data_IF_731658421924
#
_entry.id   IF_731658421924
#
_cell.length_a   1.000
_cell.length_b   1.000
_cell.length_c   1.000
_cell.angle_alpha   90.00
_cell.angle_beta   90.00
_cell.angle_gamma   90.00
#
_symmetry.space_group_name_H-M   'P 1'
#
loop_
_entity.id
_entity.type
_entity.pdbx_description
1 polymer ?
#
# COMPACT_ATOMS: atom_id res chain seq x y z
N UNK A 1 -14.75 16.42 24.81
CA UNK A 1 -15.52 15.79 23.74
C UNK A 1 -16.53 15.64 23.40
N UNK A 2 -16.97 16.59 22.61
CA UNK A 2 -18.35 15.96 21.82
C UNK A 2 -18.53 14.99 21.62
N UNK A 3 -19.29 13.69 22.10
CA UNK A 3 -19.59 12.61 22.05
C UNK A 3 -20.51 12.47 20.29
N UNK A 4 -19.93 12.27 18.86
CA UNK A 4 -20.61 12.03 17.94
C UNK A 4 -20.76 10.95 17.30
N UNK A 5 -21.83 10.65 16.86
CA UNK A 5 -22.03 9.48 16.16
C UNK A 5 -21.39 9.16 15.07
N UNK A 6 -20.03 7.83 15.08
CA UNK A 6 -19.59 7.37 14.06
C UNK A 6 -19.77 5.90 13.59
N UNK A 7 -19.43 5.62 12.51
CA UNK A 7 -19.25 4.22 11.90
C UNK A 7 -17.71 3.90 11.41
N UNK A 8 -17.42 2.81 11.33
CA UNK A 8 -16.01 2.25 11.37
C UNK A 8 -15.91 0.90 9.92
N UNK A 9 -16.12 0.95 9.02
CA UNK A 9 -16.35 -0.12 8.12
C UNK A 9 -15.02 -0.65 7.96
N UNK A 10 -14.57 -2.31 7.99
CA UNK A 10 -13.52 -2.93 7.86
C UNK A 10 -14.32 -4.00 7.06
N UNK A 11 -12.65 -4.22 5.96
CA UNK A 11 -12.46 -4.97 4.79
C UNK A 11 -12.97 -6.62 5.57
N UNK A 12 -13.83 -7.03 4.31
CA UNK A 12 -13.86 -8.56 4.34
C UNK A 12 -13.03 -8.85 3.68
N UNK A 13 -11.90 -9.90 3.78
CA UNK A 13 -11.15 -11.21 2.94
C UNK A 13 -11.28 -12.36 2.80
N UNK A 14 -11.14 -13.25 2.06
CA UNK A 14 -10.81 -14.28 2.13
C UNK A 14 -9.40 -14.56 1.35
N UNK A 15 -8.50 -15.89 1.42
CA UNK A 15 -6.93 -15.78 1.26
C UNK A 15 -6.76 -17.50 1.10
N UNK A 16 -6.36 -17.70 -0.50
CA UNK A 16 -5.62 -19.43 -0.74
C UNK A 16 -5.76 -19.24 -2.12
N UNK A 17 -5.38 -20.84 -2.77
CA UNK A 17 -5.22 -20.79 -3.68
C UNK A 17 -6.56 -21.39 -5.02
N UNK A 18 -7.47 -21.28 -3.95
CA UNK A 18 -9.00 -21.49 -4.61
C UNK A 18 -9.90 -21.19 -4.05
N UNK A 19 -9.35 -19.67 -3.51
CA UNK A 19 -10.45 -18.86 -2.62
C UNK A 19 -11.28 -18.35 -3.72
N UNK A 20 -10.98 -18.06 -5.14
CA UNK A 20 -12.54 -18.03 -6.13
C UNK A 20 -13.87 -18.89 -5.90
N UNK A 21 -13.56 -20.12 -4.93
CA UNK A 21 -14.69 -21.14 -4.93
C UNK A 21 -15.79 -20.28 -3.58
N UNK A 22 -15.36 -18.87 -3.27
CA UNK A 22 -15.82 -18.17 -2.54
C UNK A 22 -16.57 -16.89 -3.27
N UNK A 23 -16.59 -16.56 -4.82
CA UNK A 23 -17.30 -15.84 -5.16
C UNK A 23 -18.98 -16.08 -5.03
N UNK A 24 -19.43 -17.23 -5.44
CA UNK A 24 -20.69 -17.38 -5.48
C UNK A 24 -21.21 -17.23 -3.92
N UNK A 25 -20.80 -18.00 -3.27
CA UNK A 25 -21.63 -17.48 -1.69
C UNK A 25 -21.49 -16.05 -0.97
N UNK A 26 -20.63 -15.24 -1.32
CA UNK A 26 -20.27 -13.48 -1.20
C UNK A 26 -20.85 -13.08 -2.25
N UNK A 27 -20.90 -12.89 -3.44
CA UNK A 27 -20.76 -12.24 -4.60
C UNK A 27 -22.48 -12.44 -4.93
N UNK A 28 -23.35 -13.42 -4.44
CA UNK A 28 -24.48 -14.20 -5.48
C UNK A 28 -25.68 -12.49 -5.06
N UNK A 29 -25.71 -12.38 -3.68
CA UNK A 29 -26.74 -11.42 -2.91
C UNK A 29 -26.46 -10.11 -3.19
N UNK A 30 -25.67 -9.63 -3.80
CA UNK A 30 -25.01 -8.27 -4.70
C UNK A 30 -25.83 -8.05 -6.44
N UNK A 31 -26.73 -9.36 -7.05
CA UNK A 31 -27.27 -9.06 -8.50
C UNK A 31 -26.65 -10.16 -9.32
N UNK A 32 -26.39 -10.32 -10.50
CA UNK A 32 -26.39 -11.41 -11.50
C UNK A 32 -25.17 -10.76 -12.12
N UNK A 33 -24.90 -9.64 -12.86
CA UNK A 33 -24.37 -8.90 -13.90
C UNK A 33 -23.02 -8.33 -12.98
N UNK A 34 -22.11 -9.25 -13.83
CA UNK A 34 -20.30 -8.87 -13.02
C UNK A 34 -19.79 -7.68 -14.45
N UNK A 35 -19.13 -6.81 -14.19
CA UNK A 35 -18.21 -6.59 -15.51
C UNK A 35 -16.77 -6.43 -14.35
N UNK A 36 -16.07 -7.00 -14.90
CA UNK A 36 -14.57 -7.21 -14.83
C UNK A 36 -13.45 -5.77 -15.15
N UNK A 37 -13.53 -5.05 -14.71
CA UNK A 37 -12.45 -4.00 -14.57
C UNK A 37 -10.91 -4.34 -13.95
N UNK A 38 -10.12 -3.67 -15.24
CA UNK A 38 -8.32 -4.40 -14.60
C UNK A 38 -7.58 -3.88 -15.53
N UNK A 39 -6.02 -4.12 -14.53
CA UNK A 39 -5.15 -4.28 -15.56
C UNK A 39 -4.63 -4.94 -16.76
N UNK A 40 -3.89 -4.77 -17.73
CA UNK A 40 -3.33 -5.41 -19.03
C UNK A 40 -2.85 -6.87 -18.42
N UNK A 41 -1.96 -7.00 -17.07
CA UNK A 41 -1.17 -8.06 -17.08
C UNK A 41 -1.73 -8.48 -15.52
N UNK A 42 -2.45 -7.71 -14.78
CA UNK A 42 -3.51 -8.45 -13.90
C UNK A 42 -5.01 -9.39 -14.80
N UNK A 43 -5.35 -8.73 -15.69
CA UNK A 43 -6.36 -9.44 -16.50
C UNK A 43 -5.53 -10.88 -16.94
N UNK A 44 -4.55 -10.80 -17.81
CA UNK A 44 -3.74 -11.32 -18.55
C UNK A 44 -3.67 -12.84 -16.83
N UNK A 45 -3.05 -12.28 -16.06
CA UNK A 45 -3.16 -13.49 -14.82
C UNK A 45 -4.45 -14.25 -14.12
N UNK A 46 -5.95 -13.54 -14.20
CA UNK A 46 -6.78 -14.09 -12.84
C UNK A 46 -7.71 -14.05 -13.88
N UNK A 47 -8.27 -13.38 -15.02
CA UNK A 47 -9.03 -13.15 -15.63
C UNK A 47 -10.30 -14.73 -15.93
N UNK A 48 -9.57 -15.37 -16.52
CA UNK A 48 -9.51 -17.24 -16.92
C UNK A 48 -9.83 -18.10 -15.44
N UNK A 49 -9.21 -17.66 -14.71
CA UNK A 49 -9.37 -17.77 -13.23
C UNK A 49 -11.35 -17.78 -12.79
N UNK A 50 -11.14 -16.75 -12.32
CA UNK A 50 -12.68 -15.54 -12.59
C UNK A 50 -13.37 -16.43 -13.34
N UNK A 51 -13.11 -16.34 -14.41
CA UNK A 51 -14.40 -16.83 -15.01
C UNK A 51 -14.95 -18.28 -15.12
N UNK A 52 -13.55 -19.38 -14.97
CA UNK A 52 -13.84 -20.67 -14.55
C UNK A 52 -15.09 -21.02 -13.42
N UNK A 53 -14.83 -20.10 -12.33
CA UNK A 53 -15.32 -20.05 -10.96
C UNK A 53 -16.66 -19.35 -11.30
N UNK A 54 -16.75 -18.19 -11.79
CA UNK A 54 -18.37 -17.19 -11.79
C UNK A 54 -18.89 -18.45 -12.65
N UNK A 55 -18.65 -19.19 -14.17
CA UNK A 55 -19.12 -20.24 -14.12
C UNK A 55 -20.01 -21.19 -13.30
N UNK A 56 -19.63 -21.56 -12.17
CA UNK A 56 -19.73 -22.79 -10.99
C UNK A 56 -21.32 -21.77 -10.14
N UNK A 57 -21.78 -20.26 -10.80
CA UNK A 57 -22.38 -19.48 -9.89
C UNK A 57 -23.53 -18.59 -10.61
N UNK A 58 -24.32 -18.34 -10.20
CA UNK A 58 -25.67 -17.58 -10.32
C UNK A 58 -25.38 -16.75 -11.50
N UNK A 59 -24.08 -15.77 -11.02
CA UNK A 59 -23.76 -14.75 -11.52
C UNK A 59 -23.26 -14.89 -13.29
N UNK A 60 -23.12 -13.84 -14.23
CA UNK A 60 -23.12 -13.64 -15.27
C UNK A 60 -21.95 -12.65 -15.68
N UNK A 61 -20.69 -12.60 -16.22
CA UNK A 61 -19.66 -11.49 -16.51
C UNK A 61 -20.41 -11.25 -17.81
N UNK A 62 -20.61 -10.06 -17.83
CA UNK A 62 -21.28 -8.88 -19.03
C UNK A 62 -19.93 -8.54 -20.09
N UNK A 63 -18.61 -8.07 -19.34
CA UNK A 63 -18.17 -7.92 -20.01
C UNK A 63 -16.40 -7.26 -19.35
N UNK A 64 -15.19 -7.26 -19.92
CA UNK A 64 -13.32 -6.79 -19.63
C UNK A 64 -13.33 -6.09 -19.80
N UNK A 65 -12.89 -5.31 -19.18
CA UNK A 65 -12.60 -3.79 -19.72
C UNK A 65 -11.12 -3.45 -18.95
N UNK A 66 -10.42 -3.04 -19.66
CA UNK A 66 -9.14 -2.22 -19.19
C UNK A 66 -9.30 -0.81 -18.11
N UNK A 67 -8.81 -0.99 -17.50
CA UNK A 67 -8.96 0.50 -15.92
C UNK A 67 -8.63 1.53 -16.98
N UNK A 68 -7.31 1.39 -17.31
CA UNK A 68 -6.75 2.63 -17.93
C UNK A 68 -5.12 2.73 -17.87
N UNK A 69 -4.31 4.01 -17.56
CA UNK A 69 -3.09 3.91 -17.32
C UNK A 69 -2.48 4.54 -15.74
N UNK A 70 -3.31 5.05 -15.22
CA UNK A 70 -3.10 6.37 -14.12
C UNK A 70 -4.80 5.88 -13.33
N UNK A 71 -4.67 5.86 -11.95
CA UNK A 71 -6.09 6.43 -11.30
C UNK A 71 -6.24 7.75 -11.33
N UNK A 72 -6.67 8.52 -12.40
CA UNK A 72 -7.54 9.70 -12.47
C UNK A 72 -8.75 10.36 -12.67
N UNK A 73 -8.90 10.83 -12.09
CA UNK A 73 -10.28 11.46 -12.65
C UNK A 73 -11.05 11.37 -13.68
N UNK A 74 -10.67 11.78 -14.39
CA UNK A 74 -10.86 11.73 -16.31
C UNK A 74 -10.97 10.05 -16.82
N UNK A 75 -10.19 9.24 -15.81
CA UNK A 75 -10.19 8.00 -15.94
C UNK A 75 -11.73 6.99 -15.74
N UNK A 76 -11.66 7.69 -14.62
CA UNK A 76 -12.94 7.32 -13.56
C UNK A 76 -14.34 7.33 -14.28
N UNK A 77 -14.48 8.91 -14.71
CA UNK A 77 -15.19 9.59 -15.78
C UNK A 77 -15.79 8.69 -16.93
N UNK A 78 -14.70 8.31 -17.93
CA UNK A 78 -14.45 7.66 -18.94
C UNK A 78 -15.42 5.78 -18.81
N UNK A 79 -15.03 5.38 -17.49
CA UNK A 79 -15.78 4.11 -16.91
C UNK A 79 -17.22 4.32 -16.71
N UNK A 80 -17.32 5.31 -16.00
CA UNK A 80 -18.47 5.34 -15.37
C UNK A 80 -19.67 5.87 -16.83
N UNK A 81 -19.17 6.24 -17.59
CA UNK A 81 -20.19 6.64 -18.97
C UNK A 81 -20.36 5.70 -20.00
N UNK A 82 -19.68 3.97 -19.28
CA UNK A 82 -19.59 3.08 -20.15
C UNK A 82 -20.94 2.86 -20.28
N UNK A 83 -21.71 1.75 -21.62
CA UNK A 83 -22.67 1.54 -20.70
C UNK A 83 -23.00 -0.12 -20.64
N UNK A 84 -21.86 -0.68 -20.47
CA UNK A 84 -21.44 -2.21 -19.96
C UNK A 84 -21.71 -1.77 -18.32
N UNK A 85 -21.12 -0.51 -17.75
CA UNK A 85 -21.12 -0.14 -16.23
C UNK A 85 -21.93 0.19 -15.98
N UNK A 86 -23.00 0.64 -16.45
CA UNK A 86 -24.36 1.08 -16.09
C UNK A 86 -25.57 -0.21 -15.94
N UNK A 87 -25.08 -1.12 -16.89
CA UNK A 87 -25.77 -2.63 -16.94
C UNK A 87 -25.31 -3.58 -15.88
N UNK A 88 -24.38 -3.11 -15.49
CA UNK A 88 -23.68 -3.97 -14.04
C UNK A 88 -24.23 -4.23 -13.00
N UNK A 89 -24.17 -5.32 -11.74
CA UNK A 89 -24.97 -5.08 -10.66
C UNK A 89 -24.00 -4.31 -9.93
N UNK A 90 -22.52 -5.51 -10.17
CA UNK A 90 -21.37 -5.45 -9.44
C UNK A 90 -20.15 -5.42 -10.14
N UNK A 91 -19.23 -4.82 -9.82
CA UNK A 91 -17.90 -4.85 -10.22
C UNK A 91 -17.34 -5.38 -9.85
N UNK A 92 -15.79 -6.31 -10.37
CA UNK A 92 -14.53 -7.00 -9.98
C UNK A 92 -13.74 -6.54 -10.48
N UNK A 93 -12.71 -5.57 -9.38
CA UNK A 93 -11.66 -4.82 -9.63
C UNK A 93 -10.02 -5.80 -9.74
N UNK A 94 -9.39 -6.02 -10.70
CA UNK A 94 -8.84 -6.68 -10.64
C UNK A 94 -7.24 -6.11 -11.04
N UNK A 95 -6.06 -6.46 -9.96
CA UNK A 95 -4.41 -5.72 -10.33
C UNK A 95 -4.36 -5.17 -9.06
N UNK A 96 -2.96 -4.11 -9.41
CA UNK A 96 -2.72 -3.75 -8.39
C UNK A 96 -3.26 -2.69 -7.72
N UNK A 97 -2.77 -1.88 -7.30
CA UNK A 97 -2.48 -0.86 -6.80
C UNK A 97 -3.47 0.98 -7.49
N UNK A 98 -3.28 0.77 -8.86
CA UNK A 98 -3.90 1.66 -9.77
C UNK A 98 -5.32 1.49 -10.54
N UNK A 99 -4.95 0.18 -10.51
CA UNK A 99 -6.05 -0.52 -11.08
C UNK A 99 -7.56 -1.01 -10.01
N UNK A 100 -6.80 -1.36 -8.86
CA UNK A 100 -7.88 -1.40 -7.45
C UNK A 100 -8.67 -0.06 -7.42
N UNK A 101 -7.45 1.11 -7.27
CA UNK A 101 -7.85 2.38 -6.82
C UNK A 101 -9.06 3.21 -8.01
N UNK A 102 -8.75 2.75 -8.99
CA UNK A 102 -9.78 3.69 -10.10
C UNK A 102 -11.01 3.31 -9.60
N UNK A 103 -10.93 1.60 -9.59
CA UNK A 103 -12.21 0.96 -9.24
C UNK A 103 -12.87 0.90 -8.37
N UNK A 104 -12.17 0.97 -7.23
CA UNK A 104 -12.88 1.86 -5.71
C UNK A 104 -13.36 3.60 -6.42
N UNK A 105 -12.83 4.18 -6.91
CA UNK A 105 -13.08 5.46 -6.82
C UNK A 105 -14.74 5.37 -7.45
N UNK A 106 -14.20 4.62 -8.81
CA UNK A 106 -15.86 4.53 -9.19
C UNK A 106 -16.79 3.83 -8.74
N UNK A 107 -16.39 2.82 -7.93
CA UNK A 107 -17.50 2.35 -7.73
C UNK A 107 -18.49 2.45 -6.23
N UNK A 108 -17.82 2.95 -5.24
CA UNK A 108 -17.81 3.65 -4.05
C UNK A 108 -18.74 4.98 -4.39
N UNK A 109 -17.94 5.94 -5.03
CA UNK A 109 -18.63 6.51 -4.96
C UNK A 109 -20.12 6.84 -5.95
N UNK A 110 -20.17 5.54 -6.53
CA UNK A 110 -21.51 5.85 -7.56
C UNK A 110 -22.67 4.68 -6.86
N UNK A 111 -22.33 4.18 -5.47
CA UNK A 111 -22.75 2.89 -4.65
C UNK A 111 -23.02 1.85 -5.41
N UNK A 112 -22.28 1.51 -6.15
CA UNK A 112 -21.52 0.13 -6.58
C UNK A 112 -21.14 -0.85 -6.33
N UNK A 113 -21.66 -2.14 -6.01
CA UNK A 113 -20.57 -3.37 -4.96
C UNK A 113 -19.92 -3.54 -6.03
N UNK A 114 -18.60 -3.48 -5.39
CA UNK A 114 -17.52 -3.82 -5.54
C UNK A 114 -16.37 -5.05 -5.29
N UNK A 115 -15.96 -5.74 -5.52
CA UNK A 115 -14.74 -6.74 -5.01
C UNK A 115 -13.72 -6.74 -5.65
N UNK A 116 -12.55 -6.70 -4.84
CA UNK A 116 -10.83 -6.33 -5.25
C UNK A 116 -10.87 -8.55 -5.71
N UNK A 117 -9.80 -8.35 -6.38
CA UNK A 117 -9.34 -9.64 -7.11
C UNK A 117 -7.75 -8.68 -6.96
N UNK A 118 -7.47 -8.69 -5.98
CA UNK A 118 -5.60 -8.25 -5.69
C UNK A 118 -4.69 -9.35 -6.51
N UNK A 119 -3.76 -8.84 -7.92
CA UNK A 119 -2.76 -9.98 -8.76
C UNK A 119 -1.56 -9.81 -8.23
N UNK A 120 -0.88 -8.67 -7.10
CA UNK A 120 0.17 -8.69 -6.48
C UNK A 120 0.03 -7.94 -4.96
N UNK A 121 0.85 -8.18 -3.95
CA UNK A 121 0.90 -7.69 -2.87
C UNK A 121 2.23 -6.56 -2.82
N UNK A 122 1.62 -5.23 -3.59
CA UNK A 122 2.38 -4.06 -3.20
C UNK A 122 2.06 -3.27 -2.33
N UNK A 123 1.08 -3.05 -2.10
CA UNK A 123 0.19 -2.20 -0.97
C UNK A 123 -0.99 -2.88 -0.42
N UNK A 124 -1.82 -1.77 0.25
CA UNK A 124 -3.10 -2.43 0.76
C UNK A 124 -4.06 -2.05 0.19
N UNK A 125 -4.40 -1.50 -1.01
CA UNK A 125 -5.23 -0.76 -2.16
C UNK A 125 -6.67 -1.55 -1.88
N UNK A 126 -6.30 -3.12 -2.17
CA UNK A 126 -7.37 -4.31 -1.81
C UNK A 126 -8.18 -3.75 -0.75
N UNK A 127 -7.68 -3.51 0.60
CA UNK A 127 -8.59 -3.49 1.69
C UNK A 127 -8.89 -2.24 2.37
N UNK A 128 -7.95 -1.15 1.68
CA UNK A 128 -8.63 0.49 2.38
C UNK A 128 -9.75 1.10 1.92
N UNK A 129 -10.39 1.91 2.23
CA UNK A 129 -11.06 3.31 2.11
C UNK A 129 -10.64 4.37 1.74
N UNK A 130 -9.50 4.51 1.07
CA UNK A 130 -8.45 5.42 0.16
C UNK A 130 -8.08 4.65 -0.96
N UNK A 131 -8.56 5.88 -1.91
CA UNK A 131 -7.50 5.55 -3.40
C UNK A 131 -6.78 6.78 -3.74
N UNK A 132 -5.99 6.61 -3.95
CA UNK A 132 -4.39 7.60 -4.49
C UNK A 132 -4.53 7.73 -5.74
N UNK A 133 -5.17 9.10 -5.76
CA UNK A 133 -5.49 9.75 -7.39
C UNK A 133 -4.05 10.22 -7.87
N UNK A 134 -3.98 10.69 -8.84
CA UNK A 134 -2.72 11.06 -9.89
C UNK A 134 -3.56 11.72 -10.84
N UNK A 135 -2.50 13.02 -11.33
CA UNK A 135 -2.50 13.64 -12.68
C UNK A 135 -2.42 12.82 -13.58
N UNK A 136 -3.23 13.39 -15.38
CA UNK A 136 -2.58 12.71 -16.53
C UNK A 136 -0.82 12.61 -16.39
N UNK A 137 -0.30 13.38 -16.25
CA UNK A 137 1.40 13.12 -16.39
C UNK A 137 1.46 12.07 -15.38
N UNK A 138 0.84 11.42 -14.94
CA UNK A 138 1.23 10.37 -13.42
C UNK A 138 1.49 10.40 -11.94
N UNK A 139 1.96 12.35 -12.04
CA UNK A 139 2.67 12.83 -11.14
C UNK A 139 1.37 12.26 -9.78
N UNK A 140 1.74 12.14 -8.73
CA UNK A 140 0.74 12.40 -7.17
C UNK A 140 0.07 14.01 -7.48
N UNK A 141 -1.49 13.49 -7.11
CA UNK A 141 -2.54 14.42 -6.95
C UNK A 141 -3.21 14.60 -5.63
N UNK A 142 -3.62 13.69 -5.08
CA UNK A 142 -4.00 13.80 -3.54
C UNK A 142 -4.83 12.37 -3.17
N UNK A 143 -4.90 11.55 -1.78
CA UNK A 143 -5.58 10.95 -1.11
C UNK A 143 -7.29 11.33 -1.95
N UNK A 144 -8.02 10.49 -2.24
CA UNK A 144 -9.68 10.43 -2.18
C UNK A 144 -10.06 8.96 -1.15
N UNK A 145 -10.62 9.73 -0.22
CA UNK A 145 -11.13 8.88 1.23
C UNK A 145 -12.70 8.58 0.78
N UNK A 146 -13.12 7.33 1.09
CA UNK A 146 -14.16 6.55 1.33
C UNK A 146 -14.98 6.42 2.45
N UNK A 147 -16.08 6.09 3.10
CA UNK A 147 -16.67 5.81 4.32
C UNK A 147 -16.45 4.40 4.63
N UNK A 148 -16.36 3.57 3.11
CA UNK A 148 -16.43 2.11 3.44
C UNK A 148 -14.95 1.33 2.28
N UNK A 149 -14.42 0.54 2.53
CA UNK A 149 -13.68 -0.31 1.67
C UNK A 149 -14.21 -1.38 0.65
N UNK A 150 -14.01 -1.96 -0.59
CA UNK A 150 -14.68 -2.93 -1.20
C UNK A 150 -15.39 -3.89 0.08
N UNK A 151 -16.79 -4.58 -1.05
CA UNK A 151 -17.27 -5.47 -0.10
C UNK A 151 -16.61 -6.53 0.38
N UNK A 152 -16.08 -7.23 -0.62
CA UNK A 152 -14.73 -8.50 -0.29
C UNK A 152 -13.60 -7.72 -1.56
N UNK A 153 -12.84 -8.91 -0.20
CA UNK A 153 -11.30 -8.98 -0.99
C UNK A 153 -10.62 -10.60 -1.01
N UNK A 154 -10.73 -10.90 -2.70
CA UNK A 154 -10.27 -12.35 -2.85
C UNK A 154 -9.03 -12.14 -3.56
N UNK A 155 -8.19 -12.92 -2.45
CA UNK A 155 -6.56 -13.27 -2.78
C UNK A 155 -5.96 -14.09 -2.39
N UNK A 156 -6.01 -14.36 -3.98
CA UNK A 156 -5.72 -15.20 -4.40
C UNK A 156 -4.25 -15.75 -3.89
N UNK A 157 -3.84 -16.48 -3.78
CA UNK A 157 -1.87 -16.86 -3.22
C UNK A 157 -1.39 -17.12 -4.22
N UNK A 158 -1.65 -18.07 -5.17
CA UNK A 158 -0.86 -18.38 -6.42
C UNK A 158 -0.58 -17.79 -7.80
N UNK A 159 -1.76 -16.70 -7.45
CA UNK A 159 -1.20 -15.71 -8.54
C UNK A 159 -0.57 -14.57 -7.91
N UNK A 160 -0.51 -14.01 -6.37
CA UNK A 160 0.61 -13.30 -6.43
C UNK A 160 1.65 -14.10 -6.37
N UNK A 161 2.24 -15.03 -5.44
CA UNK A 161 3.29 -15.82 -5.73
C UNK A 161 3.80 -16.14 -6.90
N UNK A 162 3.25 -16.05 -8.01
CA UNK A 162 3.81 -16.03 -9.72
C UNK A 162 4.08 -14.60 -10.14
N UNK A 163 3.06 -13.53 -9.59
CA UNK A 163 3.79 -12.02 -9.76
C UNK A 163 5.23 -11.83 -9.94
N UNK A 164 5.87 -11.03 -10.83
CA UNK A 164 6.88 -10.02 -10.53
C UNK A 164 7.52 -9.86 -8.90
N UNK A 165 8.62 -10.33 -8.59
CA UNK A 165 9.07 -10.62 -7.21
C UNK A 165 9.47 -9.09 -6.54
N UNK A 166 9.38 -8.22 -7.49
CA UNK A 166 9.18 -6.56 -7.14
C UNK A 166 8.65 -5.64 -6.66
N UNK A 167 7.49 -6.22 -6.38
CA UNK A 167 6.13 -6.24 -6.43
C UNK A 167 5.88 -6.21 -4.38
N UNK A 168 6.36 -7.66 -4.01
CA UNK A 168 6.54 -8.14 -3.08
C UNK A 168 7.65 -7.32 -2.26
N UNK A 169 8.67 -7.06 -2.96
CA UNK A 169 9.80 -6.26 -2.25
C UNK A 169 9.45 -5.09 -2.30
N UNK A 170 8.84 -4.53 -3.15
CA UNK A 170 7.99 -2.84 -3.07
C UNK A 170 6.88 -2.35 -1.53
N UNK A 171 6.39 -4.04 -1.86
CA UNK A 171 5.30 -4.03 -0.79
C UNK A 171 5.47 -4.13 0.72
N UNK A 172 6.85 -4.97 1.30
CA UNK A 172 7.61 -5.13 2.04
C UNK A 172 8.32 -3.93 2.99
N UNK A 173 9.04 -2.76 1.95
CA UNK A 173 9.00 -1.47 1.74
C UNK A 173 8.21 -0.57 2.53
N UNK A 174 7.26 -0.65 2.17
CA UNK A 174 6.08 0.63 2.68
C UNK A 174 5.29 -0.20 3.90
N UNK A 175 5.40 -1.35 3.57
CA UNK A 175 4.67 -2.05 4.80
C UNK A 175 4.70 -1.66 6.56
N UNK A 176 6.17 -1.66 6.71
CA UNK A 176 6.24 -1.51 8.08
C UNK A 176 6.94 0.00 8.25
N UNK A 177 6.49 0.69 7.47
CA UNK A 177 6.55 2.20 7.32
C UNK A 177 4.99 2.87 7.91
N UNK A 178 4.18 1.66 7.82
CA UNK A 178 3.23 2.06 8.83
C UNK A 178 3.14 1.96 10.25
N UNK A 179 3.69 1.07 10.60
CA UNK A 179 3.94 1.23 12.02
C UNK A 179 4.45 2.54 12.88
N UNK A 180 5.80 2.54 11.92
CA UNK A 180 6.40 3.56 12.45
C UNK A 180 6.01 5.31 12.47
N UNK A 181 5.72 5.26 11.59
CA UNK A 181 4.94 6.40 11.19
C UNK A 181 3.46 7.12 12.33
N UNK A 182 2.36 5.69 12.40
CA UNK A 182 1.69 5.70 13.32
C UNK A 182 1.82 6.04 14.73
N UNK A 183 2.86 4.87 15.24
CA UNK A 183 3.32 4.98 16.59
C UNK A 183 4.35 6.39 16.78
N UNK A 184 4.98 7.11 16.27
CA UNK A 184 5.43 8.19 16.15
C UNK A 184 4.92 9.38 16.31
N UNK A 185 4.15 9.69 15.33
CA UNK A 185 2.67 10.54 15.61
C UNK A 185 1.91 10.86 16.23
N UNK A 186 1.82 9.62 17.26
CA UNK A 186 0.54 9.37 17.85
C UNK A 186 1.19 9.81 19.38
N UNK A 187 2.49 9.79 19.47
CA UNK A 187 3.51 9.83 20.72
C UNK A 187 3.06 10.63 21.83
N UNK A 188 2.55 10.07 22.67
CA UNK A 188 2.28 11.23 23.87
C UNK A 188 1.24 12.01 24.14
N UNK A 189 0.28 11.03 22.66
CA UNK A 189 -1.04 11.92 23.05
C UNK A 189 -2.31 10.67 23.38
N UNK A 190 -3.42 11.52 23.75
CA UNK A 190 -4.53 10.58 24.29
C UNK A 190 -5.61 10.32 22.96
N UNK A 191 -5.30 9.97 22.84
CA UNK A 191 -6.00 8.83 21.22
C UNK A 191 -7.58 8.47 21.62
N UNK A 192 -8.24 8.49 20.42
CA UNK A 192 -9.69 8.23 19.64
C UNK A 192 -9.74 6.49 20.09
N UNK A 193 -10.83 5.69 20.55
CA UNK A 193 -10.49 4.21 20.24
C UNK A 193 -9.93 3.94 18.72
N UNK A 194 -10.55 4.37 17.53
CA UNK A 194 -10.32 4.08 16.56
C UNK A 194 -8.92 4.21 15.83
N UNK A 195 -8.57 5.46 16.52
CA UNK A 195 -6.57 5.60 16.29
C UNK A 195 -6.12 5.16 17.05
N UNK A 196 -6.09 4.75 18.47
CA UNK A 196 -5.42 3.87 19.67
C UNK A 196 -5.36 2.37 18.66
N UNK A 197 -6.54 2.04 18.22
CA UNK A 197 -6.95 0.56 17.85
C UNK A 197 -6.16 0.28 16.46
N UNK A 198 -6.09 1.20 15.32
CA UNK A 198 -5.26 1.57 14.71
C UNK A 198 -3.91 1.28 15.04
N UNK A 199 -3.25 2.13 15.63
CA UNK A 199 -2.02 2.19 16.34
C UNK A 199 -1.54 0.64 16.36
N UNK A 200 -2.28 0.10 17.41
CA UNK A 200 -1.98 -1.13 18.37
C UNK A 200 -1.86 -1.96 17.08
N UNK A 201 -2.59 -2.04 16.04
CA UNK A 201 -2.62 -3.26 14.98
C UNK A 201 -1.67 -3.16 14.39
N UNK A 202 -1.12 -1.71 14.14
CA UNK A 202 0.26 -1.42 12.89
C UNK A 202 1.32 -2.40 13.44
N UNK A 203 1.33 -3.22 14.95
CA UNK A 203 2.24 -3.33 15.44
C UNK A 203 2.77 -4.59 14.12
N UNK A 204 1.93 -4.98 13.57
CA UNK A 204 1.45 -6.45 12.65
C UNK A 204 2.14 -5.97 11.48
N UNK A 205 1.85 -4.75 11.01
CA UNK A 205 2.68 -3.76 9.86
C UNK A 205 4.41 -4.34 9.71
N UNK A 206 4.70 -4.15 10.64
CA UNK A 206 6.42 -4.88 10.80
C UNK A 206 6.71 -6.12 11.50
N UNK A 207 5.97 -6.73 12.50
CA UNK A 207 6.21 -8.02 13.27
C UNK A 207 6.49 -9.66 11.96
N UNK A 208 5.27 -9.43 10.93
CA UNK A 208 5.58 -10.37 9.81
C UNK A 208 6.85 -9.97 9.01
N UNK A 209 6.63 -8.66 8.85
CA UNK A 209 7.81 -8.57 7.79
C UNK A 209 9.57 -8.98 8.54
N UNK A 210 9.63 -8.87 9.50
CA UNK A 210 10.58 -8.88 10.34
C UNK A 210 10.98 -11.11 10.77
N UNK A 211 9.89 -11.25 10.92
CA UNK A 211 9.96 -12.77 11.10
C UNK A 211 9.86 -13.23 9.17
N UNK A 212 9.22 -13.49 8.63
CA UNK A 212 8.88 -13.87 7.81
C UNK A 212 9.44 -13.47 6.24
N UNK A 213 9.53 -11.75 5.99
CA UNK A 213 10.21 -11.06 5.20
C UNK A 213 11.20 -11.43 3.92
N UNK A 214 12.65 -12.08 4.81
CA UNK A 214 13.25 -12.50 3.81
C UNK A 214 13.34 -13.57 3.56
N UNK A 215 12.47 -14.60 3.91
CA UNK A 215 12.15 -16.27 3.87
C UNK A 215 10.84 -15.80 2.49
N UNK A 216 10.04 -15.29 2.69
CA UNK A 216 8.86 -15.19 1.83
C UNK A 216 9.55 -14.60 0.50
N UNK A 217 10.27 -13.57 0.49
CA UNK A 217 10.78 -12.81 -0.72
C UNK A 217 11.42 -13.83 -1.74
N UNK A 218 12.43 -14.88 -1.32
CA UNK A 218 13.41 -15.99 -1.34
C UNK A 218 12.54 -16.58 -2.28
N UNK A 219 11.07 -17.04 -1.42
CA UNK A 219 10.31 -18.29 -1.56
C UNK A 219 9.53 -17.43 -3.09
N UNK A 220 8.99 -16.13 -3.04
CA UNK A 220 8.12 -15.77 -4.20
C UNK A 220 9.17 -15.68 -5.41
N UNK A 221 10.25 -15.22 -5.35
CA UNK A 221 11.47 -15.43 -6.44
C UNK A 221 11.44 -16.74 -7.12
N UNK A 222 11.04 -17.41 -6.32
CA UNK A 222 11.12 -19.02 -7.12
C UNK A 222 9.12 -19.66 -7.45
N UNK A 223 8.65 -18.15 -7.30
CA UNK A 223 7.01 -18.67 -7.82
C UNK A 223 6.60 -19.64 -6.52
N UNK A 224 7.00 -19.79 -5.76
CA UNK A 224 6.43 -20.56 -4.35
C UNK A 224 5.32 -19.72 -3.51
N UNK A 225 3.97 -20.36 -3.17
CA UNK A 225 2.92 -20.18 -2.28
C UNK A 225 3.36 -20.58 -0.90
N UNK A 226 4.36 -20.22 0.38
CA UNK A 226 4.47 -20.85 1.15
C UNK A 226 3.93 -19.90 2.43
N UNK A 227 3.97 -20.80 3.62
CA UNK A 227 3.64 -20.21 4.92
C UNK A 227 4.16 -18.61 4.86
N UNK A 228 5.56 -18.81 4.83
CA UNK A 228 5.66 -17.30 4.91
C UNK A 228 5.71 -16.25 3.92
N UNK A 229 4.92 -16.60 2.63
CA UNK A 229 4.61 -15.72 1.45
C UNK A 229 3.36 -15.74 2.06
N UNK A 230 2.36 -16.63 2.64
CA UNK A 230 1.32 -15.84 3.01
C UNK A 230 1.30 -14.93 4.19
N UNK A 231 1.93 -15.22 4.50
CA UNK A 231 2.06 -14.16 6.46
C UNK A 231 2.52 -12.76 5.90
N UNK A 232 3.65 -12.92 4.85
CA UNK A 232 3.89 -11.24 4.24
C UNK A 232 2.77 -10.82 3.11
N UNK A 233 2.13 -11.31 2.34
CA UNK A 233 0.65 -10.92 1.56
C UNK A 233 -0.29 -11.08 2.99
N UNK A 234 -0.51 -11.06 3.75
CA UNK A 234 -1.09 -10.55 4.98
C UNK A 234 -0.74 -9.96 5.30
N UNK A 235 0.18 -9.16 5.95
CA UNK A 235 1.15 -8.21 6.27
C UNK A 235 0.55 -7.13 5.69
N UNK A 236 0.84 -7.12 4.31
CA UNK A 236 0.85 -6.36 3.13
C UNK A 236 -0.72 -5.35 2.71
N UNK A 237 -1.33 -6.48 2.55
CA UNK A 237 -2.62 -6.26 1.61
C UNK A 237 -3.75 -6.15 3.01
N UNK A 238 -3.77 -7.04 4.04
CA UNK A 238 -4.77 -7.04 4.82
C UNK A 238 -4.58 -6.06 6.01
N UNK A 239 -3.42 -6.41 6.86
CA UNK A 239 -3.38 -5.72 8.15
C UNK A 239 -3.03 -4.49 7.79
N UNK A 240 -1.83 -3.84 6.53
CA UNK A 240 -2.06 -2.23 6.57
C UNK A 240 -3.22 -2.14 5.92
N UNK A 241 -3.88 -2.61 5.15
CA UNK A 241 -5.56 -1.46 5.10
C UNK A 241 -6.27 -1.53 6.14
N UNK A 242 -6.22 -2.38 7.22
CA UNK A 242 -7.18 -2.10 8.64
C UNK A 242 -6.45 -1.38 9.46
N UNK A 243 -5.44 -1.16 9.45
CA UNK A 243 -4.63 0.37 10.37
C UNK A 243 -4.64 1.45 9.32
N UNK A 244 -4.33 1.51 8.28
CA UNK A 244 -4.75 2.69 7.18
C UNK A 244 -6.40 3.06 7.43
N UNK A 245 -7.51 2.30 7.50
CA UNK A 245 -8.70 3.03 7.81
C UNK A 245 -9.26 3.55 9.43
N UNK A 246 -8.49 2.95 10.43
CA UNK A 246 -8.41 3.10 11.63
C UNK A 246 -7.62 4.60 11.92
N UNK A 247 -6.66 4.49 11.34
CA UNK A 247 -5.63 5.62 11.09
C UNK A 247 -6.19 6.87 10.18
N UNK A 248 -6.88 6.77 9.14
CA UNK A 248 -7.17 7.46 8.60
C UNK A 248 -9.11 8.03 8.42
N UNK A 249 -10.05 7.65 9.63
CA UNK A 249 -11.21 7.53 9.75
C UNK A 249 -11.77 9.02 9.68
N UNK A 250 -10.85 10.05 10.54
CA UNK A 250 -11.05 11.30 10.05
C UNK A 250 -10.94 11.77 8.99
N UNK A 251 -10.51 11.47 7.91
CA UNK A 251 -10.03 12.02 6.72
C UNK A 251 -8.72 12.32 6.41
N UNK A 252 -7.83 12.37 8.02
CA UNK A 252 -6.64 12.80 7.80
C UNK A 252 -5.64 12.36 7.02
N UNK A 253 -4.38 12.61 6.78
CA UNK A 253 -3.02 11.61 6.89
C UNK A 253 -2.62 11.84 8.37
N UNK A 254 -2.60 12.13 9.32
CA UNK A 254 -2.32 12.48 10.71
C UNK A 254 -0.89 11.49 11.50
N UNK A 255 -1.82 10.16 11.44
CA UNK A 255 -1.31 8.55 11.75
C UNK A 255 -0.95 7.73 10.89
N UNK A 256 -1.29 7.85 9.56
CA UNK A 256 -1.13 7.28 8.75
C UNK A 256 0.24 7.85 7.54
N UNK A 257 0.61 8.94 7.46
CA UNK A 257 1.43 9.08 6.70
C UNK A 257 2.51 9.60 7.98
N UNK A 258 3.98 10.20 7.28
CA UNK A 258 5.05 10.88 8.42
C UNK A 258 6.15 10.70 7.43
N UNK A 259 7.39 11.33 8.49
CA UNK A 259 8.69 11.21 7.87
C UNK A 259 9.20 10.22 6.57
N UNK A 260 8.92 9.26 6.75
CA UNK A 260 9.03 8.39 5.76
C UNK A 260 8.48 8.96 4.20
N UNK A 261 7.35 8.75 4.50
CA UNK A 261 6.69 9.40 3.27
C UNK A 261 7.23 10.69 2.70
N UNK A 262 6.82 11.78 3.67
CA UNK A 262 7.65 13.21 3.57
C UNK A 262 8.71 13.19 2.61
N UNK A 263 10.02 12.35 3.03
CA UNK A 263 10.72 11.76 2.38
C UNK A 263 10.92 11.36 0.80
N UNK A 264 10.38 10.49 0.95
CA UNK A 264 9.41 9.85 -0.51
C UNK A 264 8.81 11.10 -1.49
N UNK A 265 8.03 11.94 -0.84
CA UNK A 265 7.57 12.65 -1.66
C UNK A 265 8.16 14.14 -1.69
N UNK A 266 9.57 14.40 -1.24
CA UNK A 266 10.53 15.69 -1.48
C UNK A 266 11.29 14.73 -2.92
N UNK A 267 11.29 13.26 -3.07
CA UNK A 267 12.56 13.34 -4.15
C UNK A 267 11.66 12.87 -5.08
N UNK A 268 10.05 12.66 -5.37
CA UNK A 268 9.76 12.82 -6.59
C UNK A 268 10.11 14.06 -7.44
N UNK A 269 10.42 15.12 -6.60
CA UNK A 269 10.54 15.88 -7.85
C UNK A 269 11.78 15.93 -8.68
N UNK A 270 12.53 14.53 -8.63
CA UNK A 270 13.55 14.07 -9.24
C UNK A 270 12.88 12.99 -10.52
N UNK A 271 12.91 12.93 -11.61
CA UNK A 271 12.53 11.66 -12.46
C UNK A 271 13.26 10.78 -12.84
N UNK A 272 13.92 10.63 -11.95
CA UNK A 272 14.83 9.64 -11.73
C UNK A 272 13.67 8.22 -11.20
N UNK A 273 12.98 8.79 -10.06
CA UNK A 273 12.60 8.37 -8.71
C UNK A 273 10.91 7.70 -9.39
N UNK A 274 10.52 8.49 -10.18
CA UNK A 274 9.32 8.05 -10.63
C UNK A 274 9.48 6.98 -11.95
N UNK A 275 10.54 7.10 -12.47
CA UNK A 275 11.16 6.05 -13.42
C UNK A 275 11.53 5.12 -13.42
N UNK A 276 12.25 5.16 -12.11
CA UNK A 276 13.41 3.61 -11.70
C UNK A 276 12.91 3.02 -10.76
N UNK A 277 11.93 3.83 -9.78
CA UNK A 277 12.01 2.97 -8.51
C UNK A 277 10.56 2.86 -7.90
N UNK A 278 10.66 1.73 -7.28
CA UNK A 278 8.90 1.61 -6.37
C UNK A 278 9.21 2.68 -5.40
N UNK A 279 7.58 2.81 -5.02
CA UNK A 279 6.98 3.62 -4.13
C UNK A 279 7.79 2.91 -2.95
N UNK A 280 7.65 2.07 -2.26
CA UNK A 280 7.94 1.37 -0.77
C UNK A 280 9.32 0.74 -0.79
N UNK A 281 10.13 1.06 -2.23
CA UNK A 281 11.89 1.25 -2.04
C UNK A 281 11.93 2.54 -1.48
N UNK A 282 11.88 3.62 -1.85
CA UNK A 282 11.87 4.84 -1.78
C UNK A 282 11.49 4.92 0.17
N UNK A 283 10.21 4.50 0.29
CA UNK A 283 9.74 4.68 1.75
C UNK A 283 10.55 4.07 2.37
N UNK A 284 11.26 2.88 2.21
CA UNK A 284 11.88 1.78 2.90
C UNK A 284 12.98 2.50 3.26
N UNK A 285 13.95 3.14 2.37
CA UNK A 285 14.70 4.14 2.75
C UNK A 285 14.26 5.62 3.89
N UNK A 286 13.22 6.00 3.68
CA UNK A 286 12.78 6.94 4.05
C UNK A 286 12.78 6.29 5.61
N UNK A 287 12.27 5.28 5.78
CA UNK A 287 12.42 4.83 7.45
C UNK A 287 13.28 4.56 8.42
N UNK A 288 14.30 4.24 7.52
CA UNK A 288 15.56 4.22 8.13
C UNK A 288 16.02 5.96 8.49
N UNK A 289 16.08 6.80 8.17
CA UNK A 289 15.89 8.40 7.98
C UNK A 289 15.12 8.77 9.00
N UNK A 290 13.78 7.72 9.24
CA UNK A 290 12.74 8.49 10.38
C UNK A 290 13.17 7.78 11.69
N UNK A 291 13.76 6.61 11.59
CA UNK A 291 14.16 6.00 13.01
C UNK A 291 15.75 6.49 13.44
N UNK A 292 16.18 6.97 12.74
CA UNK A 292 17.64 7.95 12.89
C UNK A 292 17.56 9.06 14.04
N UNK A 293 16.64 9.62 12.91
CA UNK A 293 15.77 10.76 13.07
C UNK A 293 14.99 11.43 14.64
N UNK A 294 14.14 9.80 14.89
CA UNK A 294 13.62 9.71 16.06
C UNK A 294 14.46 8.90 17.07
N UNK A 295 15.73 8.78 17.28
CA UNK A 295 16.76 8.02 17.95
C UNK A 295 16.32 6.86 18.46
N UNK A 296 16.00 5.95 17.85
CA UNK A 296 15.24 5.07 17.45
C UNK A 296 15.90 4.14 17.07
N UNK A 297 17.19 3.74 17.68
CA UNK A 297 18.32 3.04 17.15
C UNK A 297 18.27 1.71 17.14
N UNK A 298 17.19 0.63 17.95
CA UNK A 298 17.34 -0.67 18.31
C UNK A 298 16.56 -1.02 17.29
N UNK A 299 15.29 -0.04 16.80
CA UNK A 299 14.66 -0.24 15.57
C UNK A 299 14.95 -0.57 14.60
N UNK A 300 15.84 0.70 14.23
CA UNK A 300 17.04 1.06 13.15
C UNK A 300 17.56 0.33 12.80
N UNK A 301 18.03 -0.86 13.38
CA UNK A 301 19.47 -2.14 13.46
C UNK A 301 18.25 -3.49 12.64
N UNK A 302 17.28 -3.73 12.95
CA UNK A 302 16.43 -4.78 13.07
C UNK A 302 16.17 -4.12 11.30
N UNK A 303 15.42 -2.81 11.33
CA UNK A 303 14.89 -2.69 9.66
C UNK A 303 15.80 -2.57 8.74
N UNK A 304 17.18 -2.50 9.20
CA UNK A 304 18.41 -2.23 8.54
C UNK A 304 19.20 -3.22 7.99
N UNK A 305 18.70 -4.17 8.86
CA UNK A 305 19.08 -5.52 8.44
C UNK A 305 17.88 -6.50 7.63
N UNK A 306 17.34 -6.23 8.07
CA UNK A 306 15.40 -6.32 7.00
C UNK A 306 16.05 -6.34 5.52
N UNK A 307 16.38 -4.71 5.67
CA UNK A 307 16.64 -4.18 4.27
C UNK A 307 17.85 -4.60 3.32
N UNK A 308 18.80 -4.99 4.09
CA UNK A 308 20.25 -5.67 3.35
C UNK A 308 19.82 -6.99 3.32
N UNK A 309 18.93 -7.93 3.96
CA UNK A 309 18.43 -9.12 3.55
C UNK A 309 17.83 -9.19 2.63
N UNK A 310 16.76 -8.72 1.89
CA UNK A 310 15.87 -8.79 1.10
C UNK A 310 16.15 -7.62 -0.40
N UNK A 311 17.49 -6.76 -0.26
CA UNK A 311 18.23 -6.11 -1.15
C UNK A 311 17.15 -4.89 -1.12
N UNK A 312 16.68 -4.15 -0.30
CA UNK A 312 15.86 -2.40 0.36
C UNK A 312 17.12 -1.92 -0.02
N UNK A 313 17.46 -0.71 -0.39
CA UNK A 313 18.11 0.54 -0.35
C UNK A 313 18.51 0.94 0.99
N UNK A 314 19.81 0.88 1.44
CA UNK A 314 20.15 1.73 2.64
C UNK A 314 21.41 2.60 2.72
N UNK A 315 21.30 2.90 1.01
CA UNK A 315 21.94 3.96 0.79
C UNK A 315 21.43 5.13 -0.34
N UNK A 316 21.92 6.30 -0.46
CA UNK A 316 21.16 7.37 -1.41
C UNK A 316 21.81 6.80 -3.07
N UNK A 317 22.79 6.06 -2.92
CA UNK A 317 23.36 5.55 -4.32
C UNK A 317 22.46 4.68 -4.98
N UNK A 318 21.94 3.73 -3.81
CA UNK A 318 20.81 2.61 -4.25
C UNK A 318 19.36 3.36 -4.85
N UNK A 319 19.57 4.57 -4.51
CA UNK A 319 18.15 5.26 -4.86
C UNK A 319 18.57 6.42 -5.50
N UNK A 320 19.82 6.43 -6.23
CA UNK A 320 19.95 7.03 -7.60
C UNK A 320 20.05 8.78 -6.89
N UNK A 321 19.85 9.26 -6.00
CA UNK A 321 20.59 10.27 -5.50
C UNK A 321 21.53 11.09 -4.82
N UNK A 322 21.74 12.45 -5.55
CA UNK A 322 22.83 12.76 -5.26
C UNK A 322 23.01 13.57 -4.08
N UNK A 323 24.11 13.69 -3.47
CA UNK A 323 24.40 14.75 -2.02
C UNK A 323 23.63 15.99 -2.18
N UNK A 324 23.67 17.20 -3.87
CA UNK A 324 23.09 18.02 -3.45
C UNK A 324 21.53 18.13 -3.86
N UNK A 325 20.92 16.92 -4.45
CA UNK A 325 19.95 16.18 -4.37
C UNK A 325 18.95 16.44 -2.83
N UNK A 326 19.67 15.39 -2.24
CA UNK A 326 19.38 15.03 -0.62
C UNK A 326 18.99 16.58 -0.01
N UNK A 327 20.45 17.53 -0.18
CA UNK A 327 20.43 18.85 0.70
C UNK A 327 19.11 19.49 0.13
N UNK A 328 18.62 19.51 -1.07
CA UNK A 328 17.24 19.92 -1.66
C UNK A 328 16.18 19.47 -0.67
N UNK A 329 16.63 18.20 -0.80
CA UNK A 329 15.02 17.46 -0.07
C UNK A 329 15.29 17.70 1.41
N UNK A 330 16.03 18.23 2.15
CA UNK A 330 16.19 18.65 3.36
C UNK A 330 15.75 19.75 4.18
N UNK A 331 15.68 20.77 2.83
CA UNK A 331 14.95 21.82 2.87
C UNK A 331 13.57 21.97 3.13
N UNK A 332 12.72 21.19 2.16
CA UNK A 332 11.53 21.08 1.88
C UNK A 332 10.86 19.89 3.07
N UNK A 333 11.32 19.11 3.23
CA UNK A 333 10.99 18.04 4.18
C UNK A 333 10.28 18.82 5.46
N UNK A 334 11.01 19.51 6.65
CA UNK A 334 10.35 20.43 7.22
C UNK A 334 9.04 20.94 7.51
N UNK A 335 8.69 21.31 6.58
CA UNK A 335 7.43 22.32 6.21
C UNK A 335 6.40 21.14 5.34
N UNK A 336 6.13 19.93 4.94
CA UNK A 336 5.74 18.94 4.57
C UNK A 336 4.03 19.17 5.56
N UNK A 337 3.14 18.80 5.19
CA UNK A 337 1.60 17.92 5.89
C UNK A 337 2.33 16.88 7.18
N UNK A 338 2.96 15.91 5.75
CA UNK A 338 3.43 14.66 6.47
C UNK A 338 4.08 14.65 7.98
N UNK A 339 4.80 15.36 8.41
CA UNK A 339 5.50 15.81 9.05
C UNK A 339 4.64 17.05 10.53
N UNK A 340 3.66 17.40 9.82
CA UNK A 340 3.08 18.88 10.77
C UNK A 340 2.62 18.12 11.82
N UNK A 341 1.92 16.72 12.09
CA UNK A 341 1.69 15.94 13.53
C UNK A 341 2.63 15.61 14.41
N UNK A 342 3.88 15.52 13.81
CA UNK A 342 4.89 14.64 14.57
C UNK A 342 4.61 15.55 16.08
N UNK A 343 5.25 14.51 17.11
CA UNK A 343 5.29 14.99 18.66
C UNK A 343 6.39 16.01 18.67
N UNK A 344 7.32 16.61 17.88
CA UNK A 344 7.91 17.17 17.68
C UNK A 344 8.72 17.58 15.99
N UNK A 345 8.95 18.90 15.96
CA UNK A 345 9.54 19.55 14.81
C UNK A 345 10.55 18.80 14.69
N UNK A 346 10.30 18.81 12.56
CA UNK A 346 11.87 17.92 12.08
C UNK A 346 12.42 19.19 11.37
N UNK A 347 13.60 19.36 11.58
CA UNK A 347 14.65 20.37 11.55
C UNK A 347 15.71 19.46 10.52
N UNK A 348 16.38 20.72 9.45
CA UNK A 348 17.60 19.69 8.83
C UNK A 348 18.26 19.14 9.69
N UNK A 349 18.94 19.86 10.80
CA UNK A 349 20.02 18.96 11.25
C UNK A 349 19.68 17.72 11.74
N UNK A 350 17.95 17.54 12.22
CA UNK A 350 18.10 16.14 12.74
C UNK A 350 18.07 14.94 11.23
N UNK A 351 17.72 15.81 10.09
CA UNK A 351 18.09 14.91 8.94
C UNK A 351 19.57 14.92 8.52
N UNK A 352 20.35 15.57 8.82
CA UNK A 352 22.04 16.06 8.32
C UNK A 352 22.58 14.76 9.23
N UNK A 353 22.27 14.80 10.79
CA UNK A 353 22.52 14.47 11.58
C UNK A 353 21.85 12.46 11.35
N UNK A 354 20.88 12.07 11.08
CA UNK A 354 20.44 10.66 10.63
C UNK A 354 21.45 10.22 9.32
N UNK A 355 21.22 11.43 8.50
CA UNK A 355 22.10 11.04 7.30
C UNK A 355 23.58 10.14 7.22
N UNK A 356 24.30 10.90 8.13
CA UNK A 356 25.73 11.36 8.63
C UNK A 356 25.92 10.03 9.60
N UNK A 357 24.78 9.77 9.93
CA UNK A 357 24.62 7.87 10.96
C UNK A 357 24.62 7.38 9.83
N UNK A 358 23.62 7.17 8.80
CA UNK A 358 23.13 6.13 8.19
C UNK A 358 24.95 5.99 7.39
N UNK A 359 25.00 7.00 6.74
CA UNK A 359 26.62 6.53 6.31
C UNK A 359 27.86 5.84 6.93
N UNK A 360 27.62 6.18 8.57
CA UNK A 360 28.27 5.34 8.99
C UNK A 360 28.23 4.06 9.37
N UNK A 361 27.27 3.74 9.33
CA UNK A 361 26.63 2.59 9.47
C UNK A 361 27.23 1.65 8.24
N UNK A 362 26.86 1.92 6.65
CA UNK A 362 26.71 1.50 5.51
C UNK A 362 28.44 1.16 5.63
N UNK A 363 29.53 2.44 5.43
CA UNK A 363 30.44 2.29 6.04
C UNK A 363 31.53 0.64 6.53
N UNK A 364 30.93 0.36 8.09
CA UNK A 364 30.93 -0.14 8.70
C UNK A 364 30.87 -1.92 8.13
N UNK A 365 29.74 -1.95 6.98
CA UNK A 365 29.38 -3.02 6.78
C UNK A 365 30.64 -3.08 5.71
N UNK A 366 31.32 -2.24 4.58
CA UNK A 366 32.42 -2.52 4.12
C UNK A 366 33.39 -2.69 4.60
N UNK A 367 33.56 -2.15 5.73
CA UNK A 367 34.92 -2.61 6.93
C UNK A 367 34.92 -4.05 7.48
N UNK A 368 33.97 -4.81 7.16
CA UNK A 368 33.56 -6.12 7.92
C UNK A 368 33.12 -7.06 6.75
N UNK A 369 33.41 -6.84 5.40
CA UNK A 369 33.40 -8.02 4.22
C UNK A 369 34.79 -7.68 3.92
#
# INVERSE_FOLDING_TARGET
>A
MKLENYEVHLPNYSIGSKIYDKIGPVCESYGKKVLVIGGEKALAAAYDKICRYVEQTNLTIIGKVLYGQNCTYETVEKLRRMPLYQEADMVFGVGGGKALDTVKCLCISDDKPVFAFPTIASNCSACTSVSIMYNEDGSFLKPHFFVRPVMHSFIDTEIIAKAPSQYMWAGIGDTYAKYYEATISSRGERLEHFTALGAAVSVMCRDPLLEFGPKAYEDHKKGLCTYDVEQVVLAIVVTTGLASIFLTKDFTPDYNSGLAHAIFYSMTSYPVIEERHLHGEVVAFGVLLTLLADQQYEEFEKVYQLNKAVGLPVSLEEIEITQEQWEECMDRIPDMSDVAHYPYKITRNMLEEAMSRLKERVKKDHEEE
#
